data_IF_055886907436
#
_entry.id   IF_055886907436
#
_cell.length_a   1.000
_cell.length_b   1.000
_cell.length_c   1.000
_cell.angle_alpha   90.00
_cell.angle_beta   90.00
_cell.angle_gamma   90.00
#
_symmetry.space_group_name_H-M   'P 1'
#
loop_
_entity.id
_entity.type
_entity.pdbx_description
1 polymer ?
#
# COMPACT_ATOMS: atom_id res chain seq x y z
N UNK A 1 5.08 6.29 -16.72
CA UNK A 1 6.05 4.94 -15.38
C UNK A 1 6.93 5.77 -14.19
N UNK A 2 7.82 6.56 -14.99
CA UNK A 2 8.53 7.15 -13.95
C UNK A 2 7.31 8.56 -13.82
N UNK A 3 6.96 8.85 -14.27
CA UNK A 3 6.31 10.10 -14.07
C UNK A 3 5.13 10.14 -13.14
N UNK A 4 4.36 9.19 -13.42
CA UNK A 4 3.48 8.87 -12.75
C UNK A 4 3.79 8.42 -11.61
N UNK A 5 4.46 7.64 -11.27
CA UNK A 5 5.35 6.88 -9.84
C UNK A 5 5.67 8.40 -9.16
N UNK A 6 6.55 9.47 -9.54
CA UNK A 6 6.61 10.66 -8.99
C UNK A 6 5.12 11.40 -8.41
N UNK A 7 4.41 11.37 -8.57
CA UNK A 7 3.20 11.97 -8.83
C UNK A 7 2.30 11.18 -7.82
N UNK A 8 2.51 10.27 -7.48
CA UNK A 8 1.93 9.32 -6.35
C UNK A 8 3.36 9.62 -5.34
N UNK A 9 4.53 9.74 -5.41
CA UNK A 9 5.67 9.94 -4.12
C UNK A 9 4.87 11.01 -4.05
N UNK A 10 4.68 12.07 -4.58
CA UNK A 10 4.05 13.52 -4.22
C UNK A 10 2.87 13.15 -3.46
N UNK A 11 1.84 13.09 -3.99
CA UNK A 11 0.87 12.71 -3.28
C UNK A 11 0.78 11.83 -1.87
N UNK A 12 1.89 11.14 -1.64
CA UNK A 12 1.80 10.27 -0.34
C UNK A 12 2.83 11.37 0.71
N UNK A 13 3.86 11.65 -0.10
CA UNK A 13 4.69 13.17 1.09
C UNK A 13 3.63 14.62 1.17
N UNK A 14 2.74 14.70 0.39
CA UNK A 14 2.48 16.07 0.67
C UNK A 14 0.77 16.01 0.91
N UNK A 15 0.21 14.76 1.05
CA UNK A 15 -1.07 14.53 1.67
C UNK A 15 -2.10 15.08 0.99
N UNK A 16 -2.72 15.85 1.16
CA UNK A 16 -4.34 16.55 1.20
C UNK A 16 -4.04 17.68 0.43
N UNK A 17 -2.58 18.05 -0.13
CA UNK A 17 -2.34 19.08 -0.78
C UNK A 17 -1.65 18.23 -2.41
N UNK A 18 -1.62 17.64 -2.46
CA UNK A 18 -1.32 16.72 -3.67
C UNK A 18 0.23 17.20 -4.46
N UNK A 19 0.19 16.61 -5.48
CA UNK A 19 1.10 17.35 -6.94
C UNK A 19 0.25 18.76 -7.23
N UNK A 20 0.13 19.19 -6.29
CA UNK A 20 -0.60 20.76 -6.76
C UNK A 20 0.92 21.77 -7.33
N UNK A 21 0.53 22.06 -8.42
CA UNK A 21 1.70 22.55 -9.30
C UNK A 21 1.48 24.08 -8.65
N UNK A 22 0.91 25.31 -7.98
CA UNK A 22 0.65 26.24 -7.33
C UNK A 22 1.10 26.09 -5.68
N UNK A 23 1.67 25.10 -5.42
CA UNK A 23 2.27 24.81 -4.29
C UNK A 23 3.66 24.93 -4.32
N UNK A 24 4.41 25.56 -3.97
CA UNK A 24 6.07 25.39 -4.02
C UNK A 24 6.60 24.26 -3.09
N UNK A 25 7.06 23.62 -3.88
CA UNK A 25 7.73 22.20 -3.29
C UNK A 25 8.49 22.79 -2.26
N UNK A 26 8.76 22.22 -0.92
CA UNK A 26 9.76 22.51 -0.13
C UNK A 26 10.43 21.35 0.39
N UNK A 27 11.70 22.12 1.08
CA UNK A 27 12.99 21.08 1.42
C UNK A 27 12.45 19.56 2.04
N UNK A 28 11.33 19.91 3.22
CA UNK A 28 10.87 18.95 3.43
C UNK A 28 10.11 17.61 2.96
N UNK A 29 9.73 18.26 1.55
CA UNK A 29 8.98 17.43 0.73
C UNK A 29 10.06 16.41 -0.33
N UNK A 30 11.17 17.15 -0.71
CA UNK A 30 12.13 16.50 -1.41
C UNK A 30 12.99 15.31 -0.40
N UNK A 31 12.88 15.62 1.17
CA UNK A 31 13.46 14.75 2.16
C UNK A 31 12.52 13.32 2.23
N UNK A 32 11.11 13.89 2.13
CA UNK A 32 10.40 12.97 2.58
C UNK A 32 10.25 11.87 1.27
N UNK A 33 10.13 12.73 -0.21
CA UNK A 33 10.60 12.01 -1.20
C UNK A 33 11.40 11.00 -0.99
N UNK A 34 13.01 11.02 -0.53
CA UNK A 34 13.84 10.65 -0.70
C UNK A 34 13.41 9.45 0.20
N UNK A 35 12.89 9.56 1.26
CA UNK A 35 13.28 8.53 2.02
C UNK A 35 11.91 7.29 1.76
N UNK A 36 10.72 7.93 1.41
CA UNK A 36 9.83 6.89 0.70
C UNK A 36 10.67 6.31 -0.20
N UNK A 37 11.25 6.65 -1.30
CA UNK A 37 11.85 6.08 -2.69
C UNK A 37 12.61 4.97 -1.98
N UNK A 38 13.65 5.60 -0.86
CA UNK A 38 14.51 4.66 -0.31
C UNK A 38 13.94 3.25 0.24
N UNK A 39 12.52 3.56 1.03
CA UNK A 39 11.93 2.56 1.77
C UNK A 39 11.29 2.03 0.88
N UNK A 40 10.59 2.27 -0.60
CA UNK A 40 9.85 0.98 -1.65
C UNK A 40 11.37 0.34 -2.27
N UNK A 41 12.34 0.88 -2.36
CA UNK A 41 13.49 -0.44 -3.39
C UNK A 41 13.65 -0.92 -2.22
N UNK A 42 13.79 -0.54 -0.72
CA UNK A 42 14.59 -1.73 0.20
C UNK A 42 13.38 -2.71 0.01
N UNK A 43 12.27 -2.21 0.21
CA UNK A 43 11.24 -3.10 0.43
C UNK A 43 11.53 -4.05 -0.80
N UNK A 44 10.80 -3.53 -2.01
CA UNK A 44 11.10 -4.53 -3.11
C UNK A 44 12.75 -5.69 -3.36
N UNK A 45 13.66 -5.08 -2.86
CA UNK A 45 14.79 -5.78 -2.87
C UNK A 45 15.27 -6.78 -1.56
N UNK A 46 13.72 -6.78 -0.31
CA UNK A 46 13.77 -7.50 0.41
C UNK A 46 13.08 -9.00 -0.03
N UNK A 47 11.67 -8.18 -0.40
CA UNK A 47 10.42 -9.24 -0.36
C UNK A 47 10.45 -9.69 -2.17
N UNK A 48 11.02 -9.19 -3.43
CA UNK A 48 10.81 -9.42 -4.68
C UNK A 48 11.81 -10.14 -4.47
N UNK A 49 11.87 -11.93 -4.72
CA UNK A 49 12.15 -13.00 -4.76
C UNK A 49 11.88 -13.70 -5.19
N UNK A 50 10.92 -13.74 -5.73
CA UNK A 50 10.10 -14.59 -6.47
C UNK A 50 10.67 -14.22 -8.35
N UNK A 51 9.56 -15.13 -9.25
CA UNK A 51 9.99 -15.06 -10.63
C UNK A 51 9.89 -14.05 -11.29
N UNK A 52 8.68 -12.72 -10.75
CA UNK A 52 8.50 -11.80 -11.73
C UNK A 52 9.42 -10.41 -10.91
N UNK A 53 10.75 -10.27 -11.30
CA UNK A 53 11.29 -9.24 -11.15
C UNK A 53 10.21 -7.76 -11.30
N UNK A 54 10.02 -6.95 -10.05
CA UNK A 54 9.77 -5.69 -10.58
C UNK A 54 8.17 -5.79 -9.73
N UNK A 55 7.83 -6.60 -9.36
CA UNK A 55 6.53 -7.17 -9.15
C UNK A 55 6.24 -7.77 -7.60
N UNK A 56 5.56 -7.69 -6.76
CA UNK A 56 5.18 -8.51 -5.27
C UNK A 56 4.00 -9.47 -5.31
N UNK A 57 4.27 -10.78 -5.52
CA UNK A 57 3.09 -11.37 -5.45
C UNK A 57 2.74 -11.78 -4.05
N UNK A 58 1.19 -12.76 -4.07
CA UNK A 58 1.03 -13.17 -2.95
C UNK A 58 1.56 -13.50 -1.92
N UNK A 59 2.21 -14.77 -1.85
CA UNK A 59 3.45 -14.85 -1.08
C UNK A 59 4.59 -14.03 -0.70
N UNK A 60 5.14 -13.14 -1.28
CA UNK A 60 5.68 -12.25 -0.74
C UNK A 60 5.28 -11.01 0.04
N UNK A 61 3.92 -11.07 -0.22
CA UNK A 61 3.40 -9.78 0.11
C UNK A 61 2.60 -10.09 1.48
N UNK A 62 2.11 -11.83 2.06
CA UNK A 62 1.93 -12.41 3.05
C UNK A 62 3.22 -12.48 3.96
N UNK A 63 4.26 -12.74 3.04
CA UNK A 63 5.64 -12.29 3.92
C UNK A 63 6.09 -11.42 4.75
N UNK A 64 5.62 -9.73 3.77
CA UNK A 64 5.84 -8.86 4.17
C UNK A 64 5.05 -8.05 5.15
N UNK A 65 3.60 -9.06 5.40
CA UNK A 65 2.52 -8.70 6.15
C UNK A 65 3.04 -8.17 7.64
N UNK A 66 3.93 -8.77 8.20
CA UNK A 66 4.40 -8.38 9.64
C UNK A 66 4.38 -6.85 10.03
N UNK A 67 5.71 -6.25 8.96
CA UNK A 67 5.62 -5.02 9.19
C UNK A 67 4.48 -3.69 9.04
N UNK A 68 3.21 -4.92 8.65
CA UNK A 68 1.95 -3.94 8.06
C UNK A 68 1.06 -3.81 9.46
N UNK A 69 1.01 -5.24 10.16
CA UNK A 69 -0.13 -5.51 10.87
C UNK A 69 -0.15 -4.63 11.75
N UNK A 70 1.03 -4.31 12.68
CA UNK A 70 0.62 -3.09 13.69
C UNK A 70 -0.12 -1.41 12.92
N UNK A 71 0.37 -1.03 12.22
CA UNK A 71 -0.25 -0.07 11.10
C UNK A 71 -1.55 -0.21 10.74
N UNK A 72 -1.95 -1.27 10.38
CA UNK A 72 -3.16 -1.63 10.03
C UNK A 72 -4.19 -2.15 11.68
N UNK A 73 -3.86 -2.19 12.52
CA UNK A 73 -4.05 -2.62 13.84
C UNK A 73 -4.69 -0.86 14.39
N UNK A 74 -3.88 0.00 14.55
CA UNK A 74 -4.07 1.12 14.72
C UNK A 74 -5.30 2.12 13.41
N UNK A 75 -5.85 0.76 12.31
CA UNK A 75 -6.51 1.74 11.38
C UNK A 75 -7.41 1.24 11.84
N UNK A 76 -7.68 -0.04 12.13
CA UNK A 76 -9.19 -1.00 12.06
C UNK A 76 -9.59 -0.80 13.39
N UNK A 77 -8.95 -0.68 14.45
CA UNK A 77 -8.97 -1.27 15.81
C UNK A 77 -8.81 -2.77 16.23
N UNK A 78 -10.04 -3.38 17.04
CA UNK A 78 -10.25 -4.00 17.82
C UNK A 78 -10.53 -5.73 16.39
N UNK A 79 -9.56 -5.67 15.16
CA UNK A 79 -10.11 -6.16 14.12
C UNK A 79 -8.87 -7.77 14.56
N UNK A 80 -9.39 -8.65 13.89
CA UNK A 80 -8.89 -9.90 14.49
C UNK A 80 -7.19 -9.64 13.53
N UNK A 81 -6.70 -10.39 13.64
CA UNK A 81 -5.09 -10.83 12.18
C UNK A 81 -5.42 -10.93 11.10
N UNK A 82 -6.48 -12.24 10.79
CA UNK A 82 -6.92 -12.30 9.32
C UNK A 82 -7.71 -11.32 9.05
N UNK A 83 -8.32 -10.37 9.43
CA UNK A 83 -9.00 -9.34 9.43
C UNK A 83 -8.05 -8.27 8.53
N UNK A 84 -6.90 -7.82 9.42
CA UNK A 84 -5.69 -6.87 8.60
C UNK A 84 -5.28 -7.41 7.61
N UNK A 85 -4.86 -8.95 7.52
CA UNK A 85 -4.44 -10.10 6.90
C UNK A 85 -4.89 -9.86 5.63
N UNK A 86 -6.45 -9.75 5.68
CA UNK A 86 -7.40 -9.76 4.41
C UNK A 86 -7.20 -8.38 3.88
N UNK A 87 -7.77 -7.27 4.39
CA UNK A 87 -7.34 -5.91 4.14
C UNK A 87 -5.87 -5.39 3.55
N UNK A 88 -4.87 -5.88 3.92
CA UNK A 88 -3.81 -5.93 3.03
C UNK A 88 -3.74 -6.67 2.33
N UNK A 89 -3.73 -7.70 1.55
CA UNK A 89 -3.73 -8.43 0.98
C UNK A 89 -4.62 -7.75 -0.37
N UNK A 90 -6.11 -7.31 0.05
CA UNK A 90 -7.10 -6.39 -0.68
C UNK A 90 -6.52 -5.21 -0.93
N UNK A 91 -5.67 -4.67 -0.45
CA UNK A 91 -5.38 -3.32 -0.46
C UNK A 91 -4.22 -3.75 -2.21
N UNK A 92 -3.10 -4.69 -1.52
CA UNK A 92 -2.22 -5.21 -2.63
C UNK A 92 -2.79 -6.01 -4.26
N UNK A 93 -3.81 -5.92 -3.34
CA UNK A 93 -4.69 -6.72 -4.70
C UNK A 93 -4.98 -5.71 -5.89
N UNK A 94 -5.43 -4.48 -5.37
CA UNK A 94 -6.35 -3.62 -6.10
C UNK A 94 -5.71 -2.35 -6.28
N UNK A 95 -4.63 -1.88 -5.24
CA UNK A 95 -4.11 -1.19 -5.09
C UNK A 95 -5.13 0.29 -4.60
N UNK A 96 -5.81 -0.08 -3.63
CA UNK A 96 -6.42 1.00 -2.71
C UNK A 96 -7.09 0.14 -2.31
N UNK A 97 -7.95 0.39 -1.00
CA UNK A 97 -8.80 0.23 0.07
C UNK A 97 -10.08 -0.40 0.01
N UNK A 98 -11.22 -0.92 0.18
CA UNK A 98 -12.34 -0.92 -0.28
C UNK A 98 -13.04 -0.01 0.25
N UNK A 99 -14.17 0.34 0.21
CA UNK A 99 -15.05 1.58 0.43
C UNK A 99 -15.48 1.51 1.42
N UNK A 100 -15.46 2.75 1.98
CA UNK A 100 -15.99 2.72 3.19
C UNK A 100 -17.77 2.71 3.84
N UNK A 101 -18.05 2.27 3.48
CA UNK A 101 -19.66 1.71 3.21
C UNK A 101 -19.62 -0.16 3.44
N UNK A 102 -21.03 0.41 3.00
CA UNK A 102 -21.54 -1.69 3.79
C UNK A 102 -21.04 -2.80 2.75
N UNK A 103 -21.06 -1.94 1.46
CA UNK A 103 -20.93 -2.95 0.07
C UNK A 103 -19.27 -2.99 0.63
N UNK A 104 -18.53 -2.16 1.13
CA UNK A 104 -16.76 -2.61 0.66
C UNK A 104 -16.76 -3.33 2.03
N UNK A 105 -17.40 -3.42 3.10
CA UNK A 105 -17.46 -4.48 4.37
C UNK A 105 -17.61 -5.68 3.84
N UNK A 106 -18.75 -5.79 2.50
CA UNK A 106 -19.22 -7.26 2.23
C UNK A 106 -17.76 -7.79 1.03
N UNK A 107 -17.53 -6.40 0.47
CA UNK A 107 -16.32 -7.00 -0.55
C UNK A 107 -15.26 -7.63 0.46
N UNK A 108 -14.58 -7.28 1.43
CA UNK A 108 -13.46 -7.40 2.21
C UNK A 108 -13.85 -8.84 3.07
N UNK A 109 -15.14 -9.13 3.36
CA UNK A 109 -15.50 -10.77 3.67
C UNK A 109 -15.31 -11.38 2.67
N UNK A 110 -16.12 -11.33 1.35
CA UNK A 110 -15.83 -12.17 0.49
C UNK A 110 -14.26 -12.57 0.27
N UNK A 111 -13.71 -11.36 0.06
CA UNK A 111 -12.35 -11.62 0.10
C UNK A 111 -11.59 -12.41 0.91
N UNK A 112 -11.87 -12.42 2.26
CA UNK A 112 -11.83 -13.22 3.29
C UNK A 112 -11.76 -14.45 3.19
N UNK A 113 -13.39 -14.75 2.56
CA UNK A 113 -13.77 -16.12 2.73
C UNK A 113 -13.55 -16.83 0.81
N UNK A 114 -12.39 -16.46 0.55
CA UNK A 114 -12.15 -16.89 -1.27
C UNK A 114 -10.81 -16.85 -0.95
N UNK A 115 -9.56 -17.46 0.27
CA UNK A 115 -8.55 -17.01 0.53
C UNK A 115 -7.71 -18.34 -0.51
N UNK A 116 -8.15 -19.42 -0.64
CA UNK A 116 -7.66 -20.18 -1.49
C UNK A 116 -7.43 -19.82 -2.93
N UNK A 117 -8.26 -18.97 -3.60
CA UNK A 117 -8.01 -17.89 -4.32
C UNK A 117 -7.28 -16.71 -4.70
N UNK A 118 -7.02 -16.66 -3.92
CA UNK A 118 -5.91 -14.98 -3.97
C UNK A 118 -4.99 -15.28 -4.68
N UNK A 119 -5.01 -14.25 -5.60
CA UNK A 119 -3.73 -14.45 -6.52
C UNK A 119 -3.32 -12.93 -6.99
N UNK A 120 -2.42 -12.34 -6.84
CA UNK A 120 -1.89 -10.96 -7.51
C UNK A 120 -0.37 -10.75 -7.52
N UNK A 121 -0.25 -10.15 -8.37
CA UNK A 121 1.29 -9.15 -8.51
C UNK A 121 0.82 -7.70 -8.40
N UNK A 122 1.32 -7.07 -7.66
CA UNK A 122 1.53 -5.54 -7.14
C UNK A 122 3.02 -5.08 -7.39
N UNK A 123 2.74 -3.90 -8.83
CA UNK A 123 4.26 -3.31 -8.48
C UNK A 123 4.31 -1.91 -7.78
N UNK A 124 5.41 -1.05 -7.99
CA UNK A 124 6.02 -0.04 -6.46
C UNK A 124 4.94 0.82 -6.82
N UNK A 125 4.42 1.06 -7.84
CA UNK A 125 3.20 2.33 -8.04
C UNK A 125 2.10 1.76 -7.21
N UNK A 126 1.87 0.04 -7.32
CA UNK A 126 0.40 -0.09 -6.41
C UNK A 126 1.26 0.12 -5.12
N UNK A 127 1.97 -0.38 -4.69
CA UNK A 127 2.76 -0.21 -2.98
C UNK A 127 2.39 1.20 -2.58
N UNK A 128 2.87 2.00 -3.35
CA UNK A 128 2.97 3.53 -3.24
C UNK A 128 1.87 4.00 -2.95
N UNK A 129 0.50 3.39 -3.72
CA UNK A 129 -0.90 3.68 -3.42
C UNK A 129 -1.42 3.50 -1.72
N UNK A 130 -0.65 1.65 -1.54
CA UNK A 130 -1.33 1.23 -0.39
C UNK A 130 -0.66 1.99 0.61
N UNK A 131 0.62 2.01 0.73
CA UNK A 131 1.06 3.30 2.09
C UNK A 131 1.35 4.85 2.03
N UNK A 132 0.66 5.56 1.01
CA UNK A 132 -0.51 6.29 0.81
C UNK A 132 -1.91 6.14 1.60
N UNK A 133 -2.54 5.57 1.60
CA UNK A 133 -3.19 5.56 2.01
C UNK A 133 -3.42 5.08 3.48
N UNK A 134 -2.34 4.24 3.87
CA UNK A 134 -1.71 4.05 5.53
C UNK A 134 -1.91 4.76 6.00
N UNK A 135 -0.83 6.10 5.32
CA UNK A 135 -0.55 7.57 5.67
C UNK A 135 -1.28 8.20 5.74
N UNK A 136 -2.18 8.66 5.24
CA UNK A 136 -3.88 9.22 5.38
C UNK A 136 -4.26 8.77 6.71
N UNK A 137 -4.34 7.86 7.15
CA UNK A 137 -5.59 7.43 7.97
C UNK A 137 -4.41 7.15 9.58
N UNK A 138 -3.24 7.29 9.63
CA UNK A 138 -2.49 7.29 10.68
C UNK A 138 -2.52 8.54 11.35
#
# INVERSE_FOLDING_TARGET
>A
EWNQLMGYLETAVRGTEGASIEIPIKTSDIKELMILGQYLETFFLRFDSGSVYGSINLKEALGAFPIYDLPLLSLLGFADRSDREALFTYMMKNCQPPPQDLDGLELLQQWKKLKEEWSFEADRLCLTHVLSELAKAL
#
